data_IF_852102707776
#
_entry.id   IF_852102707776
#
_cell.length_a   1.000
_cell.length_b   1.000
_cell.length_c   1.000
_cell.angle_alpha   90.00
_cell.angle_beta   90.00
_cell.angle_gamma   90.00
#
_symmetry.space_group_name_H-M   'P 1'
#
loop_
_entity.id
_entity.type
_entity.pdbx_description
1 polymer ?
#
# COMPACT_ATOMS: atom_id res chain seq x y z
N UNK A 1 -13.92 -20.43 14.31
CA UNK A 1 -13.07 -19.17 13.69
C UNK A 1 -12.96 -17.99 14.15
N UNK A 2 -11.63 -17.90 15.15
CA UNK A 2 -11.34 -16.42 15.59
C UNK A 2 -11.42 -15.50 14.42
N UNK A 3 -11.97 -14.19 14.29
CA UNK A 3 -11.53 -13.09 13.57
C UNK A 3 -10.67 -12.79 14.54
N UNK A 4 -9.34 -12.12 13.62
CA UNK A 4 -7.84 -11.66 14.50
C UNK A 4 -8.01 -10.33 14.89
N UNK A 5 -9.09 -9.91 14.33
CA UNK A 5 -9.63 -8.29 14.95
C UNK A 5 -10.31 -8.34 15.99
N UNK A 6 -10.96 -9.36 17.07
CA UNK A 6 -11.96 -9.25 17.85
C UNK A 6 -11.28 -9.19 19.05
N UNK A 7 -9.77 -9.43 19.03
CA UNK A 7 -9.29 -8.50 20.99
C UNK A 7 -8.07 -7.63 20.82
N UNK A 8 -8.32 -7.17 19.83
CA UNK A 8 -7.91 -5.98 19.20
C UNK A 8 -8.82 -4.11 19.88
N UNK A 9 -8.45 -3.80 20.76
CA UNK A 9 -9.56 -2.24 21.41
C UNK A 9 -9.57 -1.67 19.70
N UNK A 10 -9.58 -1.94 18.61
CA UNK A 10 -9.83 -0.98 17.52
C UNK A 10 -11.01 0.43 17.84
N UNK A 11 -9.86 1.23 17.47
CA UNK A 11 -10.52 2.66 17.78
C UNK A 11 -10.97 2.99 16.35
N UNK A 12 -11.61 2.33 15.81
CA UNK A 12 -12.16 2.98 14.51
C UNK A 12 -12.84 4.32 14.21
N UNK A 13 -13.28 4.64 12.88
CA UNK A 13 -13.24 5.98 13.00
C UNK A 13 -14.63 5.49 12.14
N UNK A 14 -15.78 6.37 12.45
CA UNK A 14 -17.02 5.95 11.71
C UNK A 14 -17.49 7.44 11.12
N UNK A 15 -17.64 7.46 9.89
CA UNK A 15 -18.07 8.85 9.10
C UNK A 15 -19.22 8.63 8.91
N UNK A 16 -19.96 9.55 9.26
CA UNK A 16 -21.68 9.57 8.93
C UNK A 16 -21.63 10.78 7.65
N UNK A 17 -22.43 10.62 6.79
CA UNK A 17 -23.52 11.21 6.09
C UNK A 17 -23.90 12.16 6.76
N UNK A 18 -23.58 13.59 6.29
CA UNK A 18 -24.24 14.97 6.92
C UNK A 18 -24.99 15.49 6.01
N UNK A 19 -26.68 16.02 6.58
CA UNK A 19 -27.05 17.08 4.96
C UNK A 19 -26.54 18.15 4.82
N UNK A 20 -25.49 18.81 6.25
CA UNK A 20 -24.93 20.01 5.72
C UNK A 20 -23.47 19.47 5.57
N UNK A 21 -22.80 20.00 4.49
CA UNK A 21 -21.52 19.85 3.96
C UNK A 21 -20.41 19.49 4.95
N UNK A 22 -19.61 18.71 5.18
CA UNK A 22 -18.80 17.54 6.18
C UNK A 22 -19.02 16.18 6.84
N UNK A 23 -18.27 15.34 6.61
CA UNK A 23 -18.41 14.34 6.64
C UNK A 23 -17.53 13.97 7.69
N UNK A 24 -18.56 14.28 9.67
CA UNK A 24 -17.53 14.07 10.22
C UNK A 24 -17.12 12.58 11.02
N UNK A 25 -16.49 12.21 11.41
CA UNK A 25 -15.41 11.11 11.90
C UNK A 25 -15.35 10.86 13.80
N UNK A 26 -15.87 10.26 14.03
CA UNK A 26 -16.08 9.67 14.97
C UNK A 26 -15.29 8.69 16.17
N UNK A 27 -14.53 8.82 16.87
CA UNK A 27 -13.70 7.11 17.14
C UNK A 27 -15.07 6.70 17.76
N UNK A 28 -15.28 5.05 17.56
CA UNK A 28 -15.93 4.26 17.97
C UNK A 28 -15.03 3.09 18.15
N UNK A 29 -15.47 2.08 19.28
CA UNK A 29 -15.20 0.69 19.25
C UNK A 29 -15.99 -0.39 19.64
N UNK A 30 -15.48 -1.45 19.32
CA UNK A 30 -16.41 -2.48 19.54
C UNK A 30 -16.58 -3.17 20.90
N UNK A 31 -18.01 -3.25 21.12
CA UNK A 31 -18.31 -3.67 22.26
C UNK A 31 -18.92 -5.16 22.31
N UNK A 32 -19.64 -4.89 21.13
CA UNK A 32 -19.53 -6.63 21.66
C UNK A 32 -20.10 -7.40 20.01
N UNK A 33 -19.98 -7.99 19.32
CA UNK A 33 -19.78 -9.35 18.46
C UNK A 33 -21.10 -10.41 18.93
N UNK A 34 -22.81 -9.82 17.88
CA UNK A 34 -23.62 -10.91 18.61
C UNK A 34 -23.15 -12.17 17.90
N UNK A 35 -23.44 -13.49 18.38
CA UNK A 35 -22.71 -14.38 17.98
C UNK A 35 -23.85 -15.03 16.81
N UNK A 36 -24.92 -14.80 16.61
CA UNK A 36 -25.88 -14.81 15.36
C UNK A 36 -25.53 -14.48 14.00
N UNK A 37 -24.78 -15.71 13.01
CA UNK A 37 -24.91 -15.42 11.70
C UNK A 37 -26.33 -15.68 11.02
N UNK A 38 -26.30 -14.56 10.18
CA UNK A 38 -27.45 -14.44 9.31
C UNK A 38 -26.70 -15.37 7.94
N UNK A 39 -28.00 -16.31 7.59
CA UNK A 39 -27.40 -18.13 7.20
C UNK A 39 -27.04 -17.78 5.73
N UNK A 40 -28.02 -16.35 5.36
CA UNK A 40 -28.40 -15.53 3.63
C UNK A 40 -27.67 -14.93 2.93
N UNK A 41 -27.14 -14.05 4.19
CA UNK A 41 -25.83 -12.66 3.94
C UNK A 41 -24.11 -13.26 4.51
N UNK A 42 -24.27 -13.96 5.20
CA UNK A 42 -23.03 -14.45 5.99
C UNK A 42 -22.42 -13.53 6.97
N UNK A 43 -23.39 -12.91 7.12
CA UNK A 43 -23.05 -11.51 7.98
C UNK A 43 -23.24 -11.62 9.76
N UNK A 44 -22.12 -11.24 10.44
CA UNK A 44 -22.54 -11.34 11.62
C UNK A 44 -23.04 -9.92 12.16
N UNK A 45 -23.66 -9.55 13.18
CA UNK A 45 -23.86 -8.17 14.00
C UNK A 45 -22.60 -7.10 14.81
N UNK A 46 -22.24 -6.34 14.47
CA UNK A 46 -21.49 -5.93 15.50
C UNK A 46 -21.88 -4.59 16.38
N UNK A 47 -21.83 -4.40 17.50
CA UNK A 47 -22.29 -3.61 18.64
C UNK A 47 -21.31 -2.40 18.41
N UNK A 48 -21.22 -1.30 18.47
CA UNK A 48 -20.00 -0.08 18.92
C UNK A 48 -20.99 0.73 19.45
N UNK A 49 -19.63 1.09 20.31
CA UNK A 49 -20.14 2.22 21.20
C UNK A 49 -19.63 3.39 20.74
N UNK A 50 -19.49 4.60 20.66
CA UNK A 50 -19.38 5.65 20.46
C UNK A 50 -19.45 6.42 21.66
N UNK A 51 -17.84 7.32 21.66
CA UNK A 51 -17.30 8.41 22.66
C UNK A 51 -18.38 9.00 22.85
N UNK A 52 -18.51 9.34 24.17
CA UNK A 52 -19.68 9.97 25.11
C UNK A 52 -20.01 11.47 24.07
N UNK A 53 -18.73 12.38 23.89
CA UNK A 53 -18.52 13.59 22.91
C UNK A 53 -19.31 13.18 21.64
N UNK A 54 -19.48 12.39 20.52
CA UNK A 54 -20.12 12.54 19.49
C UNK A 54 -21.58 11.50 19.82
N UNK A 55 -21.84 11.13 20.54
CA UNK A 55 -23.27 10.79 21.29
C UNK A 55 -24.29 11.97 21.16
N UNK A 56 -23.41 12.89 21.55
CA UNK A 56 -24.22 14.22 21.54
C UNK A 56 -24.76 14.89 20.04
N UNK A 57 -23.83 14.55 19.05
CA UNK A 57 -24.03 15.13 17.61
C UNK A 57 -24.41 14.36 16.58
N UNK A 58 -24.97 12.77 17.22
CA UNK A 58 -25.35 11.87 16.15
C UNK A 58 -27.35 11.73 16.65
N UNK A 59 -27.97 11.29 16.03
CA UNK A 59 -29.15 11.02 15.70
C UNK A 59 -30.02 9.29 15.64
N UNK A 60 -30.09 8.94 16.79
CA UNK A 60 -30.62 7.83 16.36
C UNK A 60 -31.41 7.40 14.38
N UNK A 61 -31.15 6.12 13.96
CA UNK A 61 -31.91 5.78 12.77
C UNK A 61 -30.72 6.41 11.58
N UNK A 62 -29.76 7.21 12.01
CA UNK A 62 -28.61 8.10 11.09
C UNK A 62 -27.75 7.01 10.54
N UNK A 63 -27.53 6.43 9.20
CA UNK A 63 -26.53 5.41 8.71
C UNK A 63 -25.18 6.41 8.62
N UNK A 64 -24.26 4.92 8.88
CA UNK A 64 -22.86 5.97 9.39
C UNK A 64 -21.89 4.61 8.36
N UNK A 65 -20.95 5.09 7.83
CA UNK A 65 -19.86 4.74 7.26
C UNK A 65 -18.60 3.94 8.37
N UNK A 66 -18.42 2.57 8.56
CA UNK A 66 -17.68 2.30 9.18
C UNK A 66 -16.08 2.21 8.44
N UNK A 67 -15.44 2.68 8.99
CA UNK A 67 -13.73 2.37 8.26
C UNK A 67 -13.04 1.40 9.62
N UNK A 68 -12.91 0.43 9.13
CA UNK A 68 -11.52 -0.55 9.53
C UNK A 68 -10.75 -0.63 8.77
N UNK A 69 -9.30 -0.05 9.54
CA UNK A 69 -8.14 -0.64 8.87
C UNK A 69 -7.82 -2.11 9.65
N UNK A 70 -7.71 -2.75 8.34
CA UNK A 70 -6.84 -4.37 8.80
C UNK A 70 -5.59 -4.24 8.41
N UNK A 71 -4.29 -4.55 8.86
CA UNK A 71 -2.88 -4.73 8.93
C UNK A 71 -2.83 -6.13 8.69
N UNK A 72 -2.68 -6.93 7.29
CA UNK A 72 -2.84 -8.10 7.01
C UNK A 72 -0.47 -7.62 6.80
N UNK A 73 0.40 -8.83 7.38
CA UNK A 73 1.93 -8.98 7.23
C UNK A 73 2.10 -10.10 5.96
N UNK A 74 1.92 -8.99 5.05
CA UNK A 74 2.87 -9.22 3.42
C UNK A 74 4.09 -9.14 3.40
N UNK A 75 4.87 -9.88 2.62
CA UNK A 75 6.25 -9.94 2.58
C UNK A 75 6.12 -9.34 0.95
N UNK A 76 6.64 -7.86 0.58
CA UNK A 76 7.16 -7.52 -0.22
C UNK A 76 7.84 -5.54 -0.45
N UNK A 77 8.29 -5.37 -1.23
CA UNK A 77 8.83 -3.96 -0.94
C UNK A 77 8.08 -2.99 -2.07
N UNK A 78 8.12 -1.73 -0.72
CA UNK A 78 7.40 -0.62 -1.39
C UNK A 78 8.51 0.10 -2.49
N UNK A 79 7.96 0.42 -3.57
CA UNK A 79 8.66 1.24 -4.59
C UNK A 79 7.54 2.13 -5.29
N UNK A 80 8.10 3.46 -5.32
CA UNK A 80 7.50 4.55 -5.98
C UNK A 80 6.79 4.26 -7.14
N UNK A 81 5.55 5.24 -7.47
CA UNK A 81 4.38 4.91 -8.33
C UNK A 81 5.66 5.25 -9.42
N UNK A 82 6.60 5.75 -9.77
CA UNK A 82 7.18 6.17 -11.08
C UNK A 82 8.39 5.68 -11.62
N UNK A 83 8.56 3.89 -10.45
CA UNK A 83 9.71 2.97 -10.66
C UNK A 83 8.74 2.16 -11.62
N UNK A 84 7.58 1.59 -11.63
CA UNK A 84 6.80 0.63 -12.23
C UNK A 84 6.57 1.30 -14.13
N UNK A 85 6.56 -0.16 -14.66
CA UNK A 85 6.19 -0.08 -15.92
C UNK A 85 5.51 -1.18 -16.71
N UNK A 86 4.52 -0.72 -17.24
CA UNK A 86 3.91 -2.01 -18.10
C UNK A 86 4.89 -3.38 -18.23
N UNK A 87 4.45 -4.04 -18.26
CA UNK A 87 5.03 -5.82 -18.47
C UNK A 87 4.33 -6.23 -19.84
N UNK A 88 5.09 -7.47 -19.51
CA UNK A 88 4.80 -8.27 -21.14
C UNK A 88 3.42 -8.99 -20.28
N UNK A 89 1.99 -9.30 -21.31
CA UNK A 89 0.71 -9.77 -20.70
C UNK A 89 0.44 -9.00 -19.80
N UNK A 90 0.13 -7.62 -19.87
CA UNK A 90 -0.41 -7.00 -18.58
C UNK A 90 0.25 -6.77 -16.98
N UNK A 91 1.55 -7.72 -16.68
CA UNK A 91 1.80 -7.77 -15.38
C UNK A 91 2.41 -6.18 -15.31
N UNK A 92 2.87 -5.96 -14.43
CA UNK A 92 3.96 -4.89 -14.10
C UNK A 92 5.35 -5.30 -14.20
N UNK A 93 6.26 -4.39 -14.16
CA UNK A 93 7.50 -4.87 -14.06
C UNK A 93 8.49 -3.30 -13.08
N UNK A 94 9.34 -3.37 -12.87
CA UNK A 94 10.23 -2.13 -12.95
C UNK A 94 11.88 -2.87 -13.26
N UNK A 95 12.61 -1.57 -12.73
CA UNK A 95 14.23 -1.19 -13.90
C UNK A 95 14.82 -1.57 -12.28
N UNK A 96 15.97 -2.18 -12.79
CA UNK A 96 17.10 -2.19 -11.78
C UNK A 96 18.40 -2.57 -12.24
N UNK A 97 19.55 -1.62 -11.73
CA UNK A 97 20.69 -1.68 -12.33
C UNK A 97 21.26 -3.10 -12.04
N UNK A 98 21.50 -3.45 -12.80
CA UNK A 98 22.78 -4.94 -13.19
C UNK A 98 24.20 -4.64 -12.63
N UNK A 99 24.50 -5.10 -13.79
CA UNK A 99 26.20 -5.49 -13.96
C UNK A 99 27.27 -4.02 -14.35
N UNK A 100 27.86 -3.59 -12.98
CA UNK A 100 28.51 -2.45 -13.17
C UNK A 100 29.64 -2.36 -14.53
N UNK A 101 29.67 -1.77 -15.55
CA UNK A 101 30.99 -1.42 -16.26
C UNK A 101 31.87 -0.55 -15.79
N UNK A 102 32.93 -0.61 -16.10
CA UNK A 102 34.17 0.13 -15.94
C UNK A 102 34.29 1.31 -15.90
N UNK A 103 34.59 1.96 -14.55
CA UNK A 103 34.62 3.13 -14.44
C UNK A 103 35.45 3.85 -15.38
N UNK A 104 35.34 5.08 -16.01
CA UNK A 104 35.83 6.11 -16.46
C UNK A 104 36.80 6.34 -15.92
N UNK A 105 38.09 6.67 -16.91
CA UNK A 105 39.68 6.76 -15.83
C UNK A 105 39.72 7.95 -14.27
N UNK A 106 38.67 8.58 -14.55
CA UNK A 106 38.66 9.55 -13.61
C UNK A 106 37.67 9.10 -11.74
N UNK A 107 37.45 7.56 -12.14
CA UNK A 107 36.83 7.24 -10.83
C UNK A 107 35.21 7.95 -10.54
N UNK A 108 35.07 8.78 -10.93
CA UNK A 108 34.13 9.33 -11.08
C UNK A 108 32.47 8.84 -10.92
N UNK A 109 31.93 8.02 -12.37
CA UNK A 109 31.31 7.87 -13.15
C UNK A 109 30.67 6.13 -13.33
N UNK A 110 29.95 5.44 -12.46
CA UNK A 110 29.50 4.37 -12.80
C UNK A 110 28.50 3.96 -13.62
N UNK A 111 29.12 3.08 -14.30
CA UNK A 111 28.19 2.91 -15.76
C UNK A 111 27.55 1.54 -15.40
N UNK A 112 26.50 1.54 -15.30
CA UNK A 112 25.37 0.05 -15.16
C UNK A 112 24.57 -0.33 -16.02
N UNK A 113 24.53 -1.63 -16.59
CA UNK A 113 23.69 -2.12 -17.12
C UNK A 113 22.14 -2.53 -16.56
N UNK A 114 20.92 -2.12 -17.55
CA UNK A 114 19.62 -1.93 -16.99
C UNK A 114 19.15 -2.99 -17.09
N UNK A 115 18.67 -3.76 -15.97
CA UNK A 115 17.45 -5.55 -16.20
C UNK A 115 15.82 -5.04 -15.24
N UNK A 116 15.23 -5.54 -16.07
CA UNK A 116 13.70 -5.95 -15.72
C UNK A 116 13.89 -6.97 -15.09
N UNK A 117 12.95 -6.40 -13.99
CA UNK A 117 12.48 -7.08 -13.17
C UNK A 117 10.85 -7.30 -13.19
N UNK A 118 10.16 -8.86 -12.95
CA UNK A 118 8.65 -8.41 -13.04
C UNK A 118 8.23 -8.63 -11.86
N UNK A 119 7.11 -7.59 -11.63
CA UNK A 119 6.28 -7.72 -10.21
C UNK A 119 5.24 -7.52 -10.33
N UNK A 120 3.94 -8.12 -9.43
CA UNK A 120 2.94 -7.89 -9.14
C UNK A 120 2.27 -6.96 -8.24
N UNK A 121 1.12 -6.01 -8.18
CA UNK A 121 1.15 -5.21 -6.90
C UNK A 121 -0.22 -5.71 -5.95
N UNK A 122 1.00 -5.58 -4.89
CA UNK A 122 0.06 -6.47 -3.76
C UNK A 122 -1.26 -4.73 -3.06
N UNK A 123 -0.53 -3.42 -2.96
CA UNK A 123 -1.51 -2.70 -2.30
C UNK A 123 -0.35 -1.15 -3.11
N UNK A 124 -1.49 -0.49 -3.17
CA UNK A 124 -1.86 1.13 -3.57
C UNK A 124 -1.60 2.26 -2.44
N UNK A 125 -0.81 2.89 -2.04
CA UNK A 125 -0.92 3.78 -1.55
C UNK A 125 -0.73 5.34 -2.19
N UNK A 126 -0.63 6.74 -2.04
CA UNK A 126 -0.77 7.61 -2.57
C UNK A 126 0.49 8.13 -4.02
N UNK A 127 1.12 8.02 -2.64
CA UNK A 127 2.46 7.88 -3.95
C UNK A 127 3.69 6.35 -3.76
N UNK A 128 2.99 5.07 -3.55
CA UNK A 128 4.13 4.53 -3.35
C UNK A 128 3.14 2.99 -3.29
N UNK A 129 3.80 2.14 -3.84
CA UNK A 129 3.34 0.55 -4.24
C UNK A 129 3.76 -0.13 -3.33
N UNK A 130 3.09 -1.58 -2.61
CA UNK A 130 3.71 -2.56 -2.23
C UNK A 130 3.60 -3.67 -3.06
N UNK A 131 4.80 -3.87 -3.79
CA UNK A 131 4.93 -5.23 -5.08
C UNK A 131 5.55 -5.88 -4.11
N UNK A 132 5.70 -7.28 -5.20
CA UNK A 132 6.72 -8.77 -4.77
C UNK A 132 6.34 -9.23 -6.33
N UNK A 133 7.61 -10.11 -6.24
CA UNK A 133 7.56 -10.83 -7.72
C UNK A 133 9.32 -10.91 -7.76
N UNK A 134 9.97 -10.62 -8.89
CA UNK A 134 11.48 -11.54 -9.31
C UNK A 134 12.28 -10.35 -8.11
N UNK A 135 12.27 -9.28 -8.06
CA UNK A 135 12.90 -8.64 -7.10
C UNK A 135 13.86 -9.39 -6.09
N UNK A 136 15.08 -8.73 -5.61
CA UNK A 136 16.00 -9.38 -4.84
C UNK A 136 16.28 -8.29 -3.84
N UNK A 137 16.76 -8.99 -2.04
CA UNK A 137 17.14 -7.55 -1.43
C UNK A 137 18.88 -7.33 -2.04
N UNK A 138 18.19 -5.35 -1.86
CA UNK A 138 19.94 -5.44 -2.27
C UNK A 138 20.09 -4.80 -3.61
N UNK A 139 18.41 -4.85 -4.67
CA UNK A 139 18.55 -4.27 -5.72
C UNK A 139 18.11 -3.36 -5.78
N UNK A 140 18.95 -2.28 -6.67
CA UNK A 140 18.92 -0.87 -7.04
C UNK A 140 17.78 -0.26 -8.05
N UNK A 141 16.80 -0.04 -7.56
CA UNK A 141 15.66 0.36 -8.48
C UNK A 141 15.30 1.96 -9.17
N UNK A 142 15.51 1.94 -10.41
CA UNK A 142 15.25 3.29 -10.86
C UNK A 142 13.94 3.72 -10.94
N UNK A 143 14.14 4.60 -10.29
CA UNK A 143 12.89 5.62 -9.98
C UNK A 143 12.16 6.67 -11.03
N UNK A 144 13.22 6.92 -11.91
CA UNK A 144 13.50 8.01 -13.07
C UNK A 144 13.58 7.52 -14.22
N UNK A 145 12.85 8.70 -15.19
CA UNK A 145 13.60 8.07 -16.03
C UNK A 145 12.86 6.90 -17.33
N UNK A 146 12.18 6.23 -16.41
CA UNK A 146 11.55 5.39 -16.78
C UNK A 146 11.05 4.52 -18.22
N UNK A 147 10.27 6.36 -19.04
CA UNK A 147 9.67 5.57 -20.18
C UNK A 147 10.83 5.88 -20.92
N UNK A 148 12.09 6.32 -21.10
CA UNK A 148 13.53 6.22 -21.83
C UNK A 148 14.02 4.75 -21.99
N UNK A 149 13.85 3.44 -20.92
CA UNK A 149 15.02 2.79 -20.48
C UNK A 149 14.26 1.38 -21.05
N UNK A 150 15.24 0.70 -21.99
CA UNK A 150 14.93 -0.56 -22.23
C UNK A 150 15.99 -1.39 -21.81
N UNK A 151 15.64 -2.68 -21.59
CA UNK A 151 16.49 -3.64 -20.64
C UNK A 151 17.89 -3.65 -21.75
N UNK A 152 18.90 -3.87 -21.08
CA UNK A 152 20.47 -4.34 -22.10
C UNK A 152 20.85 -2.84 -21.73
N UNK A 153 20.04 -1.59 -21.58
CA UNK A 153 20.91 -0.43 -21.81
C UNK A 153 21.83 -0.36 -21.17
N UNK A 154 22.65 0.58 -21.00
CA UNK A 154 24.04 1.14 -19.98
C UNK A 154 23.50 2.04 -19.97
N UNK A 155 23.20 2.99 -18.00
CA UNK A 155 23.22 4.05 -17.48
C UNK A 155 23.63 4.46 -16.85
N UNK A 156 23.94 5.62 -16.64
CA UNK A 156 24.83 6.85 -15.78
C UNK A 156 23.46 6.67 -14.01
N UNK A 157 24.32 6.39 -12.66
CA UNK A 157 23.36 6.68 -11.85
C UNK A 157 23.09 8.02 -11.84
N UNK A 158 22.79 8.76 -11.41
CA UNK A 158 22.54 10.29 -10.65
C UNK A 158 21.99 9.65 -9.44
N UNK A 159 22.32 10.16 -8.56
CA UNK A 159 22.05 9.57 -6.92
C UNK A 159 21.18 10.25 -6.90
N UNK A 160 19.53 10.58 -6.86
CA UNK A 160 18.27 10.96 -6.07
C UNK A 160 17.90 9.78 -5.41
N UNK A 161 18.25 9.69 -4.36
CA UNK A 161 17.94 8.72 -3.45
C UNK A 161 17.17 7.70 -3.81
N UNK A 162 17.95 6.46 -4.65
CA UNK A 162 17.27 5.68 -5.48
C UNK A 162 16.96 4.49 -4.03
N UNK A 163 15.82 3.56 -4.03
CA UNK A 163 15.31 2.98 -3.04
C UNK A 163 15.80 2.00 -3.70
N UNK A 164 16.99 1.52 -2.48
CA UNK A 164 17.18 0.35 -2.08
C UNK A 164 16.70 -0.82 -1.30
N UNK A 165 16.54 -2.27 -2.31
CA UNK A 165 14.94 -3.02 -1.82
C UNK A 165 16.23 -3.78 -0.03
N UNK A 166 15.35 -3.07 0.75
CA UNK A 166 15.71 -3.87 2.25
C UNK A 166 16.27 -5.84 2.14
#
# INVERSE_FOLDING_TARGET
MRLPWVDQAITTCLSLPSPFEGQKTYPARVSSILPELDSSTRTLTVVLTLDPLAVRQVSPGQVARWKLAETIPTAGYWLPTTALVQGVRGLWSCYVLGELAESDLSGATHVFSVERRDVEILQTQSNRILVRGTLQPGDQVIVGGTHRLVPGQWVRSKTVAGVKVP
#
